data_IF_090724007160
#
_entry.id   IF_090724007160
#
_cell.length_a   1.000
_cell.length_b   1.000
_cell.length_c   1.000
_cell.angle_alpha   90.00
_cell.angle_beta   90.00
_cell.angle_gamma   90.00
#
_symmetry.space_group_name_H-M   'P 1'
#
loop_
_entity.id
_entity.type
_entity.pdbx_description
1 polymer ?
#
# COMPACT_ATOMS: atom_id res chain seq x y z
N UNK A 1 -48.84 -65.69 26.38
CA UNK A 1 -49.60 -64.10 26.50
C UNK A 1 -48.82 -62.87 26.03
N UNK A 2 -49.17 -62.63 24.76
CA UNK A 2 -48.33 -61.28 23.61
C UNK A 2 -47.23 -60.39 24.59
N UNK A 3 -46.06 -59.68 24.33
CA UNK A 3 -45.80 -58.89 24.03
C UNK A 3 -46.63 -56.95 24.74
N UNK A 4 -44.66 -56.74 24.52
CA UNK A 4 -44.28 -55.37 24.54
C UNK A 4 -42.96 -55.28 25.04
N UNK A 5 -42.18 -54.81 23.66
CA UNK A 5 -41.92 -54.08 22.87
C UNK A 5 -42.18 -52.37 23.77
N UNK A 6 -41.10 -51.48 24.09
CA UNK A 6 -40.30 -51.07 22.81
C UNK A 6 -39.07 -50.28 23.66
N UNK A 7 -38.05 -50.20 22.95
CA UNK A 7 -36.99 -48.86 23.24
C UNK A 7 -36.88 -47.97 23.75
N UNK A 8 -35.73 -47.45 24.28
CA UNK A 8 -36.02 -45.86 25.16
C UNK A 8 -34.82 -45.46 25.37
N UNK A 9 -33.62 -46.56 25.46
CA UNK A 9 -32.19 -46.11 25.70
C UNK A 9 -31.03 -45.62 24.98
N UNK A 10 -31.20 -46.62 24.02
CA UNK A 10 -30.47 -46.09 22.31
C UNK A 10 -31.11 -44.32 21.49
N UNK A 11 -32.02 -44.13 21.95
CA UNK A 11 -32.40 -43.25 21.08
C UNK A 11 -31.86 -41.72 22.18
N UNK A 12 -31.98 -41.76 23.08
CA UNK A 12 -31.18 -40.61 24.01
C UNK A 12 -29.56 -40.32 23.68
N UNK A 13 -29.09 -41.30 23.46
CA UNK A 13 -27.96 -41.41 23.52
C UNK A 13 -27.45 -41.20 22.30
N UNK A 14 -28.07 -41.58 21.18
CA UNK A 14 -27.39 -41.27 19.87
C UNK A 14 -28.16 -39.41 19.81
N UNK A 15 -28.93 -39.38 20.27
CA UNK A 15 -29.24 -38.01 19.39
C UNK A 15 -28.34 -37.05 20.47
N UNK A 16 -28.39 -37.48 21.79
CA UNK A 16 -27.02 -36.61 22.60
C UNK A 16 -25.43 -36.67 22.09
N UNK A 17 -24.78 -37.77 21.27
CA UNK A 17 -23.28 -37.43 20.91
C UNK A 17 -23.73 -37.28 19.52
N UNK A 18 -24.91 -36.87 18.64
CA UNK A 18 -25.30 -36.41 17.50
C UNK A 18 -25.21 -35.09 17.51
N UNK A 19 -25.93 -34.56 19.00
CA UNK A 19 -25.58 -32.86 18.86
C UNK A 19 -24.30 -32.20 19.67
N UNK A 20 -23.46 -33.49 20.12
CA UNK A 20 -22.02 -32.85 20.59
C UNK A 20 -20.79 -32.65 19.01
N UNK A 21 -21.39 -33.63 18.15
CA UNK A 21 -20.57 -34.00 16.99
C UNK A 21 -20.72 -32.53 15.65
N UNK A 22 -22.10 -31.64 15.66
CA UNK A 22 -22.23 -31.14 14.84
C UNK A 22 -21.24 -29.57 15.60
N UNK A 23 -21.36 -29.00 16.95
CA UNK A 23 -20.22 -27.98 17.19
C UNK A 23 -19.22 -27.92 17.46
N UNK A 24 -18.72 -29.22 17.08
CA UNK A 24 -17.25 -29.42 17.23
C UNK A 24 -16.32 -29.16 15.47
N UNK A 25 -16.63 -29.16 14.98
CA UNK A 25 -16.18 -28.59 13.35
C UNK A 25 -16.54 -27.05 12.93
N UNK A 26 -17.13 -26.15 13.09
CA UNK A 26 -17.33 -24.77 12.58
C UNK A 26 -16.31 -24.02 12.55
N UNK A 27 -15.71 -23.91 11.26
CA UNK A 27 -14.03 -22.95 10.91
C UNK A 27 -14.54 -21.30 12.06
N UNK A 28 -13.70 -21.33 12.87
CA UNK A 28 -13.67 -19.53 13.29
C UNK A 28 -14.15 -18.72 12.26
N UNK A 29 -15.57 -18.31 12.57
CA UNK A 29 -16.31 -17.15 12.07
C UNK A 29 -15.26 -15.30 11.62
N UNK A 30 -14.49 -15.22 12.15
CA UNK A 30 -13.04 -14.20 12.41
C UNK A 30 -12.23 -14.92 11.07
N UNK A 31 -11.65 -15.80 11.10
CA UNK A 31 -10.96 -16.28 10.35
C UNK A 31 -11.57 -16.49 8.91
N UNK A 32 -12.95 -16.78 8.55
CA UNK A 32 -13.79 -16.92 7.59
C UNK A 32 -13.87 -15.10 6.72
N UNK A 33 -14.31 -14.78 7.73
CA UNK A 33 -14.73 -13.17 7.15
C UNK A 33 -13.46 -12.55 7.00
N UNK A 34 -11.93 -13.00 7.27
CA UNK A 34 -11.10 -12.80 7.05
C UNK A 34 -10.24 -12.61 5.67
N UNK A 35 -10.52 -13.86 5.73
CA UNK A 35 -11.00 -14.97 4.15
C UNK A 35 -11.86 -14.34 3.07
N UNK A 36 -12.73 -13.65 3.65
CA UNK A 36 -14.03 -13.15 2.38
C UNK A 36 -13.75 -11.82 2.07
N UNK A 37 -12.64 -10.69 3.10
CA UNK A 37 -11.84 -9.59 3.24
C UNK A 37 -10.81 -9.76 1.76
N UNK A 38 -9.74 -10.75 2.53
CA UNK A 38 -8.91 -11.20 1.36
C UNK A 38 -9.66 -11.11 -0.30
N UNK A 39 -10.62 -12.27 -0.34
CA UNK A 39 -11.17 -12.53 -1.76
C UNK A 39 -11.39 -10.90 -2.43
N UNK A 40 -12.36 -10.26 -1.64
CA UNK A 40 -12.67 -8.97 -2.09
C UNK A 40 -11.67 -7.69 -2.18
N UNK A 41 -10.20 -7.82 -1.29
CA UNK A 41 -9.16 -7.18 -2.00
C UNK A 41 -8.69 -7.71 -3.15
N UNK A 42 -8.32 -8.95 -3.49
CA UNK A 42 -7.83 -9.42 -4.59
C UNK A 42 -8.79 -9.19 -6.05
N UNK A 43 -10.00 -9.17 -5.68
CA UNK A 43 -10.69 -9.07 -7.01
C UNK A 43 -10.96 -7.85 -7.03
N UNK A 44 -10.97 -6.57 -6.35
CA UNK A 44 -10.83 -5.23 -6.67
C UNK A 44 -9.16 -4.79 -6.94
N UNK A 45 -8.01 -5.53 -6.59
CA UNK A 45 -6.51 -5.62 -6.77
C UNK A 45 -6.64 -5.64 -8.86
N UNK A 46 -7.26 -6.86 -9.27
CA UNK A 46 -7.52 -7.14 -10.68
C UNK A 46 -8.36 -6.28 -10.75
N UNK A 47 -9.04 -5.74 -10.54
CA UNK A 47 -10.08 -4.86 -11.45
C UNK A 47 -9.41 -3.22 -11.73
N UNK A 48 -8.82 -2.73 -10.47
CA UNK A 48 -7.78 -1.26 -10.43
C UNK A 48 -6.49 -1.25 -10.58
N UNK A 49 -6.20 -2.60 -10.13
CA UNK A 49 -4.10 -2.10 -9.93
C UNK A 49 -3.94 -2.71 -11.03
N UNK A 50 -4.11 -3.72 -11.82
CA UNK A 50 -3.61 -4.60 -13.03
C UNK A 50 -3.32 -4.10 -14.09
N UNK A 51 -4.55 -3.40 -14.45
CA UNK A 51 -4.31 -2.44 -15.78
C UNK A 51 -4.12 -1.10 -15.54
N UNK A 52 -3.41 -0.23 -14.46
CA UNK A 52 -2.98 0.66 -13.93
C UNK A 52 -1.54 1.11 -14.43
N UNK A 53 -0.99 1.59 -15.49
CA UNK A 53 0.26 1.42 -15.92
C UNK A 53 1.46 2.07 -14.88
N UNK A 54 2.28 1.17 -14.50
CA UNK A 54 3.74 1.33 -13.30
C UNK A 54 2.70 1.00 -11.82
N UNK A 55 2.11 0.48 -11.49
CA UNK A 55 1.29 0.64 -10.00
C UNK A 55 1.90 -0.76 -9.68
N UNK A 56 2.34 -1.77 -10.41
CA UNK A 56 2.09 -3.08 -9.65
C UNK A 56 3.85 -2.90 -9.27
N UNK A 57 4.65 -2.51 -10.26
CA UNK A 57 5.70 -2.40 -10.11
C UNK A 57 5.98 -1.42 -8.98
N UNK A 58 5.71 -0.11 -8.91
CA UNK A 58 5.99 0.41 -7.64
C UNK A 58 5.50 -0.05 -6.65
N UNK A 59 4.59 -1.21 -6.46
CA UNK A 59 3.67 -1.79 -5.05
C UNK A 59 5.38 -2.65 -5.14
N UNK A 60 5.53 -3.25 -5.86
CA UNK A 60 6.89 -4.10 -5.57
C UNK A 60 7.68 -3.13 -4.62
N UNK A 61 8.69 -2.34 -5.47
CA UNK A 61 9.33 -1.35 -5.09
C UNK A 61 8.97 -1.26 -3.37
N UNK A 62 8.00 -0.58 -3.27
CA UNK A 62 7.32 -0.04 -2.01
C UNK A 62 7.29 -1.06 -1.04
N UNK A 63 6.58 -2.27 -1.08
CA UNK A 63 6.79 -3.22 -0.20
C UNK A 63 7.91 -3.87 0.07
N UNK A 64 8.95 -3.81 -0.72
CA UNK A 64 10.42 -4.14 -0.72
C UNK A 64 10.96 -3.04 0.46
N UNK A 65 10.25 -1.78 0.34
CA UNK A 65 10.48 -0.69 1.05
C UNK A 65 9.95 -0.76 2.86
N UNK A 66 8.74 -1.25 3.07
CA UNK A 66 8.25 -2.02 4.00
C UNK A 66 9.00 -2.98 5.02
N UNK A 67 9.67 -3.68 4.19
CA UNK A 67 10.49 -4.99 4.41
C UNK A 67 11.85 -4.50 5.12
N UNK A 68 12.30 -3.37 4.24
CA UNK A 68 13.53 -3.29 4.68
C UNK A 68 13.78 -1.86 6.04
N UNK A 69 12.71 -1.47 5.89
CA UNK A 69 12.45 -0.18 7.31
C UNK A 69 11.89 -0.35 8.16
N UNK A 70 11.66 -0.41 9.25
CA UNK A 70 10.51 -0.70 10.01
C UNK A 70 9.68 0.36 10.21
N UNK A 71 9.72 1.59 10.00
CA UNK A 71 8.64 2.87 9.95
C UNK A 71 7.46 2.25 9.14
N UNK A 72 8.11 1.98 8.53
CA UNK A 72 7.20 1.52 6.46
C UNK A 72 6.39 0.24 7.08
N UNK A 73 6.32 -0.36 8.04
CA UNK A 73 6.23 -1.69 8.31
C UNK A 73 4.23 -1.45 8.70
N UNK A 74 3.82 -0.36 9.21
CA UNK A 74 2.50 -0.14 9.48
C UNK A 74 1.78 -0.36 7.90
N UNK A 75 1.80 0.19 6.94
CA UNK A 75 1.63 0.11 5.65
C UNK A 75 1.63 -0.95 4.88
N UNK A 76 2.10 -2.11 5.36
CA UNK A 76 2.22 -3.16 4.68
C UNK A 76 0.83 -4.05 4.54
N UNK A 77 1.25 -4.52 3.13
CA UNK A 77 -0.95 -5.49 2.84
C UNK A 77 -1.47 -4.25 2.76
N UNK A 78 -2.65 -4.21 2.37
CA UNK A 78 -4.17 -3.27 2.14
C UNK A 78 -3.94 -2.05 1.85
N UNK A 79 -3.22 -1.22 3.15
CA UNK A 79 -2.96 0.20 3.36
C UNK A 79 -2.12 0.58 1.74
N UNK A 80 -1.31 -0.05 1.74
CA UNK A 80 -0.33 0.28 0.80
C UNK A 80 -0.71 -0.14 -0.62
N UNK A 81 -1.73 -1.26 -1.34
CA UNK A 81 -2.52 -1.29 -2.32
C UNK A 81 -3.07 -0.31 -2.21
N UNK A 82 -4.30 0.25 -2.03
CA UNK A 82 -4.80 1.15 -1.84
C UNK A 82 -4.08 2.98 -2.17
N UNK A 83 -3.30 3.09 -1.34
CA UNK A 83 -2.60 4.31 -1.26
C UNK A 83 -1.63 4.59 -2.94
N UNK A 84 -1.08 3.35 -3.35
CA UNK A 84 -0.30 3.01 -4.67
C UNK A 84 -1.68 3.55 -5.50
N UNK A 85 -2.71 2.80 -5.71
CA UNK A 85 -3.51 2.76 -7.11
C UNK A 85 -4.25 4.36 -6.75
N UNK A 86 -4.54 5.16 -5.33
CA UNK A 86 -5.38 6.12 -5.64
C UNK A 86 -4.06 7.46 -5.74
N UNK A 87 -2.88 6.96 -5.23
CA UNK A 87 -2.16 8.17 -5.98
C UNK A 87 -1.75 8.27 -7.28
N UNK A 88 -2.10 6.94 -8.07
CA UNK A 88 -1.52 7.13 -9.55
C UNK A 88 -2.96 7.17 -10.47
N UNK A 89 -3.92 6.44 -10.12
CA UNK A 89 -5.14 6.92 -10.42
C UNK A 89 -5.43 8.44 -10.81
N UNK A 90 -5.32 9.18 -10.20
CA UNK A 90 -5.90 10.41 -10.42
C UNK A 90 -4.63 11.16 -11.06
N UNK A 91 -3.82 11.06 -11.92
CA UNK A 91 -3.39 11.31 -12.86
C UNK A 91 -3.82 11.20 -13.85
N UNK A 92 -4.05 12.61 -14.89
CA UNK A 92 -4.54 11.94 -16.22
C UNK A 92 -4.31 11.98 -17.48
N UNK A 93 -3.00 11.13 -17.14
CA UNK A 93 -2.18 10.76 -18.05
C UNK A 93 -0.82 9.15 -17.10
N UNK A 94 -1.04 8.42 -18.36
CA UNK A 94 -0.10 7.11 -17.72
C UNK A 94 1.26 7.39 -17.25
N UNK A 95 1.52 7.06 -16.10
CA UNK A 95 2.93 7.75 -15.31
C UNK A 95 4.08 6.55 -15.98
N UNK A 96 5.25 6.92 -16.20
CA UNK A 96 6.63 5.98 -15.94
C UNK A 96 6.97 5.34 -14.60
N UNK A 97 7.36 4.15 -14.65
CA UNK A 97 7.93 3.61 -12.87
C UNK A 97 8.58 4.95 -12.05
N UNK A 98 9.42 5.76 -12.45
CA UNK A 98 9.83 6.64 -11.43
C UNK A 98 8.81 7.43 -11.03
N UNK A 99 8.21 8.56 -12.05
CA UNK A 99 6.97 9.48 -12.13
C UNK A 99 5.99 8.73 -11.05
N UNK A 100 5.82 7.44 -11.11
CA UNK A 100 4.74 7.02 -10.44
C UNK A 100 5.06 7.00 -8.96
N UNK A 101 6.33 6.51 -8.97
CA UNK A 101 6.95 6.39 -7.52
C UNK A 101 6.94 8.11 -6.60
N UNK A 102 7.54 8.43 -7.25
CA UNK A 102 7.24 9.79 -6.90
C UNK A 102 5.96 10.15 -6.61
N UNK A 103 4.91 10.16 -7.27
CA UNK A 103 3.82 10.56 -7.52
C UNK A 103 2.88 10.06 -5.79
N UNK A 104 3.35 8.67 -5.76
CA UNK A 104 3.26 7.95 -4.14
C UNK A 104 3.79 8.51 -3.24
N UNK A 105 5.07 8.57 -3.13
CA UNK A 105 5.73 9.50 -2.18
C UNK A 105 5.26 10.82 -1.65
N UNK A 106 5.02 11.69 -3.28
CA UNK A 106 4.35 12.85 -3.16
C UNK A 106 2.96 12.82 -1.89
N UNK A 107 2.18 11.62 -2.58
CA UNK A 107 0.89 11.57 -1.83
C UNK A 107 1.37 11.38 -0.27
N UNK A 108 2.22 10.98 0.24
CA UNK A 108 2.96 10.08 2.10
C UNK A 108 3.36 11.20 1.98
N UNK A 109 3.77 12.07 1.58
CA UNK A 109 4.88 13.46 1.85
C UNK A 109 3.71 14.39 2.40
N UNK A 110 2.85 14.33 1.85
CA UNK A 110 1.14 15.11 2.02
C UNK A 110 0.82 15.18 3.74
N UNK A 111 1.25 14.07 4.29
CA UNK A 111 0.57 13.87 5.47
C UNK A 111 -0.88 13.72 5.35
N UNK A 112 -1.18 12.41 4.10
CA UNK A 112 -2.87 11.51 4.29
C UNK A 112 -2.89 11.24 5.24
N UNK A 113 -1.50 10.30 5.91
CA UNK A 113 -1.91 9.61 7.08
C UNK A 113 -1.60 10.15 8.68
N UNK A 114 -2.07 11.45 8.55
CA UNK A 114 -2.04 11.85 9.56
C UNK A 114 -3.58 11.86 10.10
N UNK A 115 -3.88 12.47 11.61
CA UNK A 115 -4.40 12.53 11.93
C UNK A 115 -5.43 14.03 11.66
N UNK A 116 -6.58 13.76 11.29
CA UNK A 116 -7.51 14.76 10.59
C UNK A 116 -7.23 14.91 9.00
N UNK A 117 -6.94 14.56 8.54
CA UNK A 117 -6.96 14.10 7.17
C UNK A 117 -7.84 13.55 6.95
N UNK A 118 -8.37 13.07 5.91
CA UNK A 118 -9.27 12.42 4.90
C UNK A 118 -9.47 11.21 4.85
N UNK A 119 -7.96 10.55 5.43
CA UNK A 119 -7.80 8.71 5.62
C UNK A 119 -8.13 8.16 4.52
N UNK A 120 -7.81 6.54 5.21
CA UNK A 120 -7.91 5.59 3.82
C UNK A 120 -9.21 4.83 3.84
N UNK A 121 -9.66 5.19 3.40
CA UNK A 121 -11.26 4.54 3.23
C UNK A 121 -10.93 3.23 2.14
N UNK A 122 -11.53 1.75 3.37
CA UNK A 122 -11.77 1.08 2.18
C UNK A 122 -13.05 0.47 0.95
N UNK A 123 -12.37 0.35 0.10
CA UNK A 123 -13.60 0.21 -1.49
C UNK A 123 -14.04 -0.72 -1.14
N UNK A 124 -13.91 -2.03 -0.46
CA UNK A 124 -14.68 -3.18 -0.75
C UNK A 124 -15.26 -3.71 0.98
N UNK A 125 -15.22 -2.81 1.62
CA UNK A 125 -16.38 -2.92 2.92
C UNK A 125 -17.58 -2.22 2.68
N UNK A 126 -18.94 -2.45 2.97
CA UNK A 126 -19.88 -1.43 2.89
C UNK A 126 -20.17 -0.62 3.93
N UNK A 127 -19.53 -0.43 5.17
CA UNK A 127 -19.40 -0.10 6.33
C UNK A 127 -18.24 1.01 5.70
N UNK A 128 -18.46 2.45 6.44
CA UNK A 128 -17.43 3.29 6.58
C UNK A 128 -16.40 2.53 7.33
N UNK A 129 -15.17 2.12 6.72
CA UNK A 129 -13.85 1.86 7.03
C UNK A 129 -12.75 1.97 6.80
N UNK A 130 -11.81 2.37 7.60
CA UNK A 130 -10.66 3.18 7.67
C UNK A 130 -9.74 2.25 7.48
N UNK A 131 -8.85 1.89 6.51
CA UNK A 131 -8.07 0.78 6.23
C UNK A 131 -6.71 1.30 7.52
N UNK A 132 -6.39 2.58 8.22
CA UNK A 132 -5.44 2.78 8.64
C UNK A 132 -5.62 3.18 10.27
N UNK A 133 -7.02 2.50 11.12
CA UNK A 133 -7.35 2.35 12.14
C UNK A 133 -6.27 1.91 13.19
N UNK A 134 -5.66 0.97 12.34
CA UNK A 134 -4.79 0.52 13.67
C UNK A 134 -3.10 1.30 13.85
N UNK A 135 -2.60 2.01 12.77
CA UNK A 135 -1.89 2.78 12.80
C UNK A 135 -2.12 3.90 14.05
N UNK A 136 -0.84 4.12 14.51
CA UNK A 136 -0.97 5.17 15.79
C UNK A 136 0.15 6.72 14.64
N UNK A 137 -0.44 7.36 15.79
CA UNK A 137 -0.68 8.96 15.19
C UNK A 137 1.44 9.06 15.11
N UNK A 138 2.25 8.24 15.69
CA UNK A 138 3.62 8.45 15.53
C UNK A 138 3.99 7.63 14.47
N UNK A 139 3.40 6.31 14.03
CA UNK A 139 3.70 5.63 12.82
C UNK A 139 3.17 6.66 11.92
N UNK A 140 2.21 7.41 11.53
CA UNK A 140 1.89 7.87 10.51
C UNK A 140 2.67 8.99 10.30
N UNK A 141 3.34 9.85 11.40
CA UNK A 141 4.28 10.57 11.73
C UNK A 141 5.64 9.98 10.86
N UNK A 142 6.19 8.98 11.38
CA UNK A 142 7.13 8.46 11.01
C UNK A 142 7.46 8.56 9.33
N UNK A 143 6.46 7.69 8.97
CA UNK A 143 6.49 7.28 7.69
C UNK A 143 5.89 8.84 6.64
N UNK A 144 5.60 9.48 7.38
CA UNK A 144 4.94 11.04 6.09
C UNK A 144 6.87 11.45 6.34
N UNK A 145 7.43 11.50 7.37
CA UNK A 145 8.49 12.26 7.66
C UNK A 145 9.74 11.28 6.48
N UNK A 146 9.72 10.21 6.76
CA UNK A 146 10.30 9.47 5.99
C UNK A 146 10.05 9.16 4.09
N UNK A 147 8.72 9.50 4.12
CA UNK A 147 8.25 10.04 2.68
C UNK A 147 8.49 11.76 1.92
N UNK A 148 8.69 12.06 3.02
CA UNK A 148 9.17 13.34 2.74
C UNK A 148 10.66 13.59 2.87
N UNK A 149 11.38 13.05 3.25
CA UNK A 149 13.08 12.60 3.15
C UNK A 149 13.15 11.83 1.69
N UNK A 150 12.75 10.91 1.25
CA UNK A 150 13.11 9.98 -0.25
C UNK A 150 12.14 11.04 -1.17
N UNK A 151 11.85 11.84 -1.09
CA UNK A 151 10.56 12.40 -2.37
C UNK A 151 12.07 13.58 -2.32
N UNK A 152 12.46 14.32 -1.52
CA UNK A 152 13.70 15.14 -1.69
C UNK A 152 15.00 14.55 -2.55
N UNK A 153 15.29 13.35 -1.75
CA UNK A 153 16.42 12.57 -2.41
C UNK A 153 16.12 12.76 -3.87
N UNK A 154 14.78 11.83 -4.24
CA UNK A 154 14.07 11.85 -5.97
C UNK A 154 14.28 12.68 -6.19
N UNK A 155 13.75 14.39 -5.62
CA UNK A 155 13.93 15.61 -6.49
C UNK A 155 15.42 16.23 -6.96
N UNK A 156 16.52 15.64 -5.94
CA UNK A 156 17.78 15.68 -6.61
C UNK A 156 18.58 14.61 -6.94
N UNK A 157 18.06 14.06 -7.62
CA UNK A 157 18.62 12.59 -8.61
C UNK A 157 18.84 11.64 -7.73
N UNK A 158 18.52 11.66 -6.25
CA UNK A 158 19.20 10.72 -5.61
C UNK A 158 18.24 9.69 -4.87
N UNK A 159 17.85 9.06 -5.82
CA UNK A 159 16.61 8.10 -6.27
C UNK A 159 17.54 6.63 -5.52
N UNK A 160 18.83 6.47 -5.80
CA UNK A 160 19.59 5.25 -5.56
C UNK A 160 19.69 5.32 -4.23
N UNK A 161 19.84 6.10 -3.89
CA UNK A 161 19.73 5.73 -2.04
C UNK A 161 18.43 5.57 -1.33
N UNK A 162 17.18 5.43 -1.77
CA UNK A 162 15.71 5.97 -1.57
C UNK A 162 15.17 4.56 -1.99
N UNK A 163 15.81 3.67 -2.91
CA UNK A 163 16.55 2.19 -3.63
C UNK A 163 17.21 1.07 -2.47
N UNK A 164 18.35 1.76 -1.70
CA UNK A 164 19.23 1.19 -1.29
C UNK A 164 19.95 0.45 -2.38
N UNK A 165 20.78 1.07 -3.38
CA UNK A 165 21.49 0.46 -4.17
C UNK A 165 22.19 1.38 -4.74
N UNK A 166 23.45 0.98 -5.23
CA UNK A 166 23.99 1.47 -5.92
C UNK A 166 24.11 2.83 -7.23
N UNK A 167 24.10 3.80 -7.44
CA UNK A 167 24.22 4.61 -8.69
C UNK A 167 24.14 3.62 -10.12
N UNK A 168 23.62 3.94 -10.81
CA UNK A 168 23.88 3.06 -11.94
C UNK A 168 24.76 3.92 -12.49
N UNK A 169 25.24 3.14 -13.54
CA UNK A 169 26.46 3.72 -14.03
C UNK A 169 25.86 4.90 -14.89
N UNK A 170 26.51 6.20 -15.08
CA UNK A 170 26.18 7.10 -15.82
C UNK A 170 26.50 7.67 -17.04
N UNK A 171 26.51 7.00 -18.01
CA UNK A 171 25.83 6.89 -19.70
C UNK A 171 25.85 8.02 -20.37
N UNK A 172 25.15 9.19 -19.34
CA UNK A 172 25.15 10.08 -20.32
C UNK A 172 26.44 11.37 -19.92
N UNK A 173 26.96 11.60 -21.29
CA UNK A 173 28.52 12.63 -21.26
C UNK A 173 27.63 13.48 -20.22
N UNK A 174 28.92 14.29 -19.44
CA UNK A 174 28.41 15.24 -18.77
C UNK A 174 27.76 16.62 -19.80
N UNK A 175 26.66 17.19 -19.84
CA UNK A 175 26.78 17.96 -20.71
C UNK A 175 27.33 19.37 -20.09
N UNK A 176 28.41 19.67 -20.71
CA UNK A 176 29.32 21.08 -20.79
C UNK A 176 27.97 21.87 -21.15
N UNK A 177 27.43 22.45 -19.96
CA UNK A 177 26.74 23.42 -20.40
C UNK A 177 28.17 24.59 -20.87
N UNK A 178 27.76 25.11 -22.54
CA UNK A 178 28.65 25.79 -23.61
C UNK A 178 29.33 27.31 -22.55
N UNK A 179 29.10 27.27 -21.80
CA UNK A 179 29.41 28.67 -20.17
C UNK A 179 29.92 28.12 -19.95
N UNK A 180 30.98 26.95 -19.64
CA UNK A 180 31.73 26.48 -18.65
C UNK A 180 32.92 27.00 -19.24
N UNK A 181 33.49 27.58 -20.35
CA UNK A 181 34.43 27.98 -20.82
C UNK A 181 34.35 29.69 -20.84
N UNK A 182 33.90 30.67 -20.12
CA UNK A 182 34.06 32.05 -20.32
C UNK A 182 34.32 32.50 -18.96
N UNK A 183 35.04 32.69 -18.20
CA UNK A 183 35.38 33.25 -17.08
C UNK A 183 36.26 34.45 -17.78
N UNK A 184 35.83 35.75 -18.15
CA UNK A 184 36.52 36.92 -18.88
C UNK A 184 35.49 37.88 -19.90
N UNK A 185 34.49 38.53 -18.89
CA UNK A 185 33.92 39.60 -20.03
C UNK A 185 32.36 39.52 -19.63
N UNK A 186 32.45 40.35 -18.41
CA UNK A 186 30.87 40.52 -17.79
C UNK A 186 29.79 40.83 -19.22
N UNK A 187 28.34 39.92 -19.07
CA UNK A 187 27.29 40.39 -19.84
C UNK A 187 26.29 40.17 -18.58
N UNK A 188 25.38 41.54 -18.62
CA UNK A 188 24.22 41.66 -18.24
C UNK A 188 23.15 40.46 -17.76
N UNK A 189 22.83 39.74 -16.88
CA UNK A 189 21.43 39.03 -16.40
C UNK A 189 20.34 39.81 -17.77
N UNK A 190 19.29 39.19 -18.30
CA UNK A 190 18.19 39.67 -18.58
C UNK A 190 17.13 39.73 -17.67
N UNK A 191 16.65 39.95 -17.22
CA UNK A 191 15.23 39.96 -15.94
C UNK A 191 14.58 39.45 -17.23
N UNK A 192 14.12 38.23 -16.82
CA UNK A 192 12.69 37.89 -16.87
C UNK A 192 11.10 38.39 -16.60
N UNK A 193 10.64 39.48 -17.59
CA UNK A 193 9.43 40.04 -17.19
C UNK A 193 8.21 38.81 -17.39
N UNK A 194 7.86 38.77 -16.70
CA UNK A 194 6.48 38.26 -16.49
C UNK A 194 5.98 36.90 -17.57
#
# INVERSE_FOLDING_TARGET
MNNGLVFGSAALRVEAEAEEEEEGEVLDRHRCLLALASLRHAKWFQARVNGLKSCVIVLRILRDMCNRHPAWEPLKGWPLELICEKAIATCNRPLGAGEALRRVMECLASGILLPGGPGLHDPCEKEPTDTLAHMSDQQAEAITYSAQHALRLMAFGQIYKVLEMEPLPNNKPLQKFPWSDKEGLGLKRPLRTA
#
